data_IF_956688774468
#
_entry.id   IF_956688774468
#
_cell.length_a   1.000
_cell.length_b   1.000
_cell.length_c   1.000
_cell.angle_alpha   90.00
_cell.angle_beta   90.00
_cell.angle_gamma   90.00
#
_symmetry.space_group_name_H-M   'P 1'
#
loop_
_entity.id
_entity.type
_entity.pdbx_description
1 polymer ?
#
# COMPACT_ATOMS: atom_id res chain seq x y z
N UNK A 1 53.28 1.86 28.70
CA UNK A 1 54.00 1.86 27.31
C UNK A 1 54.29 2.28 26.13
N UNK A 2 54.03 3.39 25.59
CA UNK A 2 53.30 4.45 24.83
C UNK A 2 53.67 4.10 23.75
N UNK A 3 53.05 4.05 22.23
CA UNK A 3 53.50 3.59 21.01
C UNK A 3 52.62 3.25 20.25
N UNK A 4 51.64 3.72 18.94
CA UNK A 4 51.70 5.13 18.18
C UNK A 4 50.83 4.86 17.32
N UNK A 5 50.14 6.29 17.81
CA UNK A 5 48.67 6.11 16.62
C UNK A 5 49.54 6.83 15.52
N UNK A 6 49.55 6.11 14.39
CA UNK A 6 49.54 6.40 12.52
C UNK A 6 48.84 7.71 12.18
N UNK A 7 49.29 8.85 12.34
CA UNK A 7 48.26 9.91 11.30
C UNK A 7 48.11 9.60 10.04
N UNK A 8 47.12 9.85 9.57
CA UNK A 8 46.74 9.84 8.03
C UNK A 8 46.03 10.68 7.77
N UNK A 9 47.11 11.53 7.36
CA UNK A 9 46.41 12.91 6.74
C UNK A 9 45.77 13.28 5.23
N UNK A 10 44.82 13.52 4.84
CA UNK A 10 44.76 14.64 3.40
C UNK A 10 44.64 13.46 2.32
N UNK A 11 43.78 14.30 1.60
CA UNK A 11 43.31 13.62 0.19
C UNK A 11 41.78 14.22 -0.32
N UNK A 12 41.36 15.42 0.39
CA UNK A 12 40.13 15.57 -1.01
C UNK A 12 40.22 15.94 -1.82
N UNK A 13 39.71 15.29 -2.79
CA UNK A 13 39.52 15.76 -4.50
C UNK A 13 38.15 15.88 -4.92
N UNK A 14 37.91 17.52 -4.80
CA UNK A 14 36.90 18.09 -5.49
C UNK A 14 37.01 17.80 -6.84
N UNK A 15 35.78 17.29 -7.80
CA UNK A 15 35.23 17.71 -8.93
C UNK A 15 34.80 18.47 -9.21
N UNK A 16 34.96 19.27 -9.44
CA UNK A 16 33.68 20.58 -10.20
C UNK A 16 33.14 20.03 -11.30
N UNK A 17 32.33 19.78 -11.91
CA UNK A 17 31.14 19.74 -12.65
C UNK A 17 30.77 20.96 -13.16
N UNK A 18 31.05 21.72 -14.00
CA UNK A 18 30.21 22.61 -14.28
C UNK A 18 29.14 22.33 -15.40
N UNK A 19 28.02 21.92 -15.67
CA UNK A 19 27.08 22.00 -17.05
C UNK A 19 26.18 22.92 -16.96
N UNK A 20 26.68 23.84 -17.72
CA UNK A 20 25.63 24.75 -17.94
C UNK A 20 25.08 24.08 -19.18
N UNK A 21 23.95 23.89 -19.30
CA UNK A 21 22.98 24.04 -20.42
C UNK A 21 21.88 25.10 -19.98
N UNK A 22 22.57 26.13 -20.95
CA UNK A 22 21.62 27.30 -21.65
C UNK A 22 20.51 26.66 -22.39
N UNK A 23 19.35 27.41 -22.19
CA UNK A 23 17.87 27.14 -22.52
C UNK A 23 17.79 27.17 -24.08
N UNK A 24 17.45 26.12 -24.78
CA UNK A 24 17.29 26.79 -26.28
C UNK A 24 15.32 26.70 -26.33
N UNK A 25 15.37 27.69 -26.63
CA UNK A 25 13.60 28.50 -27.00
C UNK A 25 13.27 27.61 -28.18
N UNK A 26 12.05 27.40 -28.56
CA UNK A 26 10.87 26.99 -29.61
C UNK A 26 11.06 27.91 -30.50
N UNK A 27 10.99 27.19 -32.05
CA UNK A 27 10.20 27.45 -33.40
C UNK A 27 11.14 27.00 -34.22
N UNK A 28 10.28 26.68 -35.27
CA UNK A 28 9.10 26.59 -35.59
C UNK A 28 8.29 25.39 -36.22
N UNK A 29 7.33 25.21 -36.73
CA UNK A 29 6.97 24.10 -37.82
C UNK A 29 6.92 23.82 -39.11
N UNK A 30 7.44 22.66 -39.50
CA UNK A 30 7.50 22.87 -41.31
C UNK A 30 6.71 21.22 -41.17
N UNK A 31 5.73 21.63 -42.55
CA UNK A 31 4.94 20.18 -43.06
C UNK A 31 5.39 19.75 -43.84
N UNK A 32 5.27 18.50 -43.33
CA UNK A 32 5.00 17.30 -45.21
C UNK A 32 4.34 15.94 -44.50
N UNK A 33 3.36 15.72 -45.41
CA UNK A 33 2.15 15.06 -45.41
C UNK A 33 3.32 13.47 -46.13
N UNK A 34 2.69 12.47 -45.29
CA UNK A 34 2.47 10.99 -45.87
C UNK A 34 2.08 10.02 -45.57
N UNK A 35 1.04 9.93 -45.30
CA UNK A 35 0.54 8.37 -45.41
C UNK A 35 0.75 7.03 -44.24
N UNK A 36 -0.58 7.21 -43.75
CA UNK A 36 -1.34 6.14 -42.90
C UNK A 36 -0.28 4.43 -42.81
N UNK A 37 -0.09 4.12 -41.17
CA UNK A 37 -0.77 3.09 -40.68
C UNK A 37 -1.68 3.36 -39.34
N UNK A 38 -3.09 3.38 -39.17
CA UNK A 38 -3.48 3.68 -38.09
C UNK A 38 -3.19 2.31 -36.76
N UNK A 39 -2.34 2.65 -36.49
CA UNK A 39 -2.21 1.77 -34.66
C UNK A 39 -3.16 2.94 -33.69
N UNK A 40 -3.81 2.89 -33.59
CA UNK A 40 -4.92 3.49 -32.45
C UNK A 40 -4.07 2.95 -31.19
N UNK A 41 -2.82 2.99 -30.94
CA UNK A 41 -2.73 2.59 -29.28
C UNK A 41 -3.04 3.65 -28.25
N UNK A 42 -4.61 3.46 -27.63
CA UNK A 42 -4.74 4.52 -26.76
C UNK A 42 -4.19 4.16 -25.55
N UNK A 43 -2.88 5.13 -25.81
CA UNK A 43 -2.09 5.64 -24.23
C UNK A 43 -3.44 5.91 -23.36
N UNK A 44 -3.84 5.54 -22.17
CA UNK A 44 -4.83 6.41 -21.25
C UNK A 44 -4.46 7.69 -21.22
N UNK A 45 -5.29 8.03 -21.73
CA UNK A 45 -5.94 9.54 -21.70
C UNK A 45 -5.66 9.64 -19.86
N UNK A 46 -5.12 10.07 -19.85
CA UNK A 46 -4.87 10.71 -17.92
C UNK A 46 -5.65 11.85 -18.11
N UNK A 47 -6.96 11.48 -17.31
CA UNK A 47 -8.14 12.15 -16.74
C UNK A 47 -7.11 13.32 -15.81
N UNK A 48 -7.84 14.73 -16.09
CA UNK A 48 -7.31 15.53 -15.35
C UNK A 48 -7.34 15.26 -13.55
N UNK A 49 -6.34 16.08 -13.13
CA UNK A 49 -6.56 15.73 -11.77
C UNK A 49 -7.65 15.83 -10.53
N UNK A 50 -8.33 14.70 -10.04
CA UNK A 50 -9.50 14.73 -9.33
C UNK A 50 -10.04 15.71 -8.12
N UNK A 51 -10.15 16.78 -8.23
CA UNK A 51 -10.48 17.66 -7.25
C UNK A 51 -11.52 17.10 -6.54
N UNK A 52 -11.49 15.90 -5.49
CA UNK A 52 -12.10 15.30 -4.48
C UNK A 52 -13.56 16.30 -3.96
N UNK A 53 -12.58 17.95 -3.94
CA UNK A 53 -13.73 18.42 -3.42
C UNK A 53 -15.19 19.08 -4.45
N UNK A 54 -14.73 19.02 -6.08
CA UNK A 54 -15.71 19.24 -7.25
C UNK A 54 -16.11 18.02 -7.73
N UNK A 55 -15.71 16.75 -7.48
CA UNK A 55 -16.05 15.78 -7.75
C UNK A 55 -15.32 14.38 -7.12
N UNK A 56 -16.01 14.27 -5.95
CA UNK A 56 -15.60 13.04 -4.88
C UNK A 56 -15.98 11.74 -5.70
N UNK A 57 -15.93 11.32 -6.95
CA UNK A 57 -16.31 10.14 -7.57
C UNK A 57 -14.98 9.16 -8.17
N UNK A 58 -14.95 8.13 -8.01
CA UNK A 58 -14.35 7.09 -8.80
C UNK A 58 -12.97 6.06 -8.30
N UNK A 59 -12.57 5.19 -8.81
CA UNK A 59 -11.41 4.27 -8.12
C UNK A 59 -9.98 4.43 -8.86
N UNK A 60 -9.45 3.95 -7.29
CA UNK A 60 -7.86 4.37 -7.17
C UNK A 60 -7.64 2.73 -6.34
N UNK A 61 -5.92 2.79 -7.56
CA UNK A 61 -5.37 1.70 -6.97
C UNK A 61 -4.11 2.12 -5.97
N UNK A 62 -4.37 1.11 -5.10
CA UNK A 62 -3.33 0.74 -4.41
C UNK A 62 -1.34 0.83 -5.00
N UNK A 63 -0.52 2.09 -4.79
CA UNK A 63 0.19 1.81 -5.23
C UNK A 63 1.60 1.64 -4.40
N UNK A 64 1.81 1.73 -3.38
CA UNK A 64 2.77 2.12 -2.63
C UNK A 64 2.99 0.85 -1.34
N UNK A 65 2.90 -0.20 -2.18
CA UNK A 65 2.34 -1.40 -1.32
C UNK A 65 3.96 -1.77 -0.38
N UNK A 66 4.94 -1.99 -0.86
CA UNK A 66 5.99 -2.58 -0.02
C UNK A 66 6.33 -2.00 0.95
N UNK A 67 6.35 -0.32 0.88
CA UNK A 67 6.94 0.64 1.79
C UNK A 67 5.81 0.67 2.66
N UNK A 68 4.30 0.77 2.65
CA UNK A 68 3.35 0.41 3.59
C UNK A 68 3.42 -0.46 4.50
N UNK A 69 3.62 -1.91 3.71
CA UNK A 69 3.95 -3.02 4.58
C UNK A 69 5.47 -3.41 5.02
N UNK A 70 6.21 -2.55 5.05
CA UNK A 70 7.32 -2.49 5.61
C UNK A 70 6.96 -1.94 6.99
N UNK A 71 6.47 -0.90 6.68
CA UNK A 71 6.28 -0.02 8.22
C UNK A 71 5.41 -0.75 9.15
N UNK A 72 4.25 -1.13 8.65
CA UNK A 72 3.45 -2.20 9.37
C UNK A 72 4.50 -3.36 10.15
N UNK A 73 5.38 -4.19 9.62
CA UNK A 73 5.80 -5.09 10.04
C UNK A 73 7.16 -4.68 10.44
N UNK A 74 7.32 -3.27 10.48
CA UNK A 74 8.43 -3.21 11.45
C UNK A 74 8.13 -2.39 12.95
N UNK A 75 6.83 -2.04 12.74
CA UNK A 75 5.95 -1.76 13.80
C UNK A 75 4.88 -3.08 14.65
N UNK A 76 5.83 -4.42 14.16
CA UNK A 76 5.07 -5.60 14.69
C UNK A 76 5.83 -6.36 15.06
N UNK A 77 5.51 -7.30 16.29
CA UNK A 77 6.38 -8.80 16.39
C UNK A 77 6.30 -9.74 15.63
N UNK A 78 6.49 -9.45 14.10
CA UNK A 78 7.04 -10.47 13.38
C UNK A 78 8.56 -10.45 13.35
N UNK A 79 8.83 -11.79 13.03
CA UNK A 79 10.43 -12.53 13.31
C UNK A 79 10.81 -11.72 11.63
N UNK A 80 12.10 -10.75 11.99
CA UNK A 80 12.91 -10.07 10.93
C UNK A 80 13.09 -10.78 9.54
N UNK A 81 13.31 -12.32 9.95
CA UNK A 81 13.36 -13.28 8.56
C UNK A 81 12.05 -13.30 7.76
N UNK A 82 10.88 -13.05 8.34
CA UNK A 82 9.71 -13.57 8.05
C UNK A 82 9.14 -11.90 7.57
N UNK A 83 9.28 -11.29 7.90
CA UNK A 83 8.79 -9.73 7.67
C UNK A 83 9.98 -9.27 6.38
N UNK A 84 11.32 -9.99 5.84
CA UNK A 84 11.86 -9.99 4.67
C UNK A 84 11.13 -10.53 3.85
N UNK A 85 10.58 -12.05 4.01
CA UNK A 85 10.51 -12.86 2.99
C UNK A 85 9.01 -12.23 2.44
N UNK A 86 8.34 -12.56 3.36
CA UNK A 86 6.66 -11.84 3.25
C UNK A 86 6.45 -10.28 2.29
N UNK A 87 7.27 -9.72 2.01
CA UNK A 87 7.28 -8.39 1.69
C UNK A 87 6.71 -8.60 0.35
N UNK A 88 7.00 -9.56 -0.54
CA UNK A 88 7.10 -9.90 -1.87
C UNK A 88 5.77 -10.28 -2.34
N UNK A 89 5.15 -10.95 -1.33
CA UNK A 89 3.92 -11.06 -1.22
C UNK A 89 2.56 -10.63 -1.98
N UNK A 90 3.16 -8.74 -1.25
CA UNK A 90 1.95 -7.77 -1.18
C UNK A 90 1.72 -7.62 -2.76
N UNK A 91 3.29 -7.59 -3.70
CA UNK A 91 2.86 -6.80 -5.08
C UNK A 91 1.93 -7.27 -6.14
N UNK A 92 1.58 -8.73 -5.82
CA UNK A 92 0.61 -8.89 -6.46
C UNK A 92 -0.56 -8.78 -6.07
N UNK A 93 -1.01 -7.72 -5.21
CA UNK A 93 -2.48 -7.67 -4.12
C UNK A 93 -2.78 -6.17 -5.51
N UNK A 94 -3.92 -6.60 -5.85
CA UNK A 94 -4.69 -5.37 -5.98
C UNK A 94 -5.54 -4.52 -5.48
N UNK A 95 -5.47 -3.78 -4.38
CA UNK A 95 -6.26 -3.23 -3.58
C UNK A 95 -6.74 -1.75 -4.25
N UNK A 96 -8.19 -1.82 -4.16
CA UNK A 96 -9.03 -0.33 -4.93
C UNK A 96 -9.74 -0.09 -4.07
N UNK A 97 -9.58 1.27 -4.01
CA UNK A 97 -10.50 1.94 -3.58
C UNK A 97 -11.61 3.26 -4.58
N UNK A 98 -12.58 2.26 -4.04
CA UNK A 98 -13.60 2.88 -4.92
C UNK A 98 -14.81 4.39 -3.92
N UNK A 99 -14.89 5.93 -4.31
CA UNK A 99 -15.35 7.07 -3.47
C UNK A 99 -16.60 7.03 -5.09
N UNK A 100 -17.79 6.88 -4.18
CA UNK A 100 -18.89 7.18 -4.73
C UNK A 100 -20.13 8.25 -3.36
N UNK A 101 -20.81 9.02 -3.90
CA UNK A 101 -20.91 10.37 -3.13
C UNK A 101 -20.42 10.16 -1.72
N UNK A 102 -20.56 10.31 -0.53
CA UNK A 102 -19.83 10.14 0.69
C UNK A 102 -19.37 8.92 1.31
N UNK A 103 -19.65 8.11 0.32
CA UNK A 103 -19.32 6.25 0.48
C UNK A 103 -18.13 5.95 -0.02
N UNK A 104 -17.08 5.61 0.80
CA UNK A 104 -15.59 4.82 0.33
C UNK A 104 -15.61 3.39 0.09
N UNK A 105 -15.51 2.72 -0.63
CA UNK A 105 -14.82 0.85 0.00
C UNK A 105 -14.08 0.62 -0.85
N UNK A 106 -13.05 -0.08 0.21
CA UNK A 106 -11.94 -0.34 0.29
C UNK A 106 -12.12 -2.49 -0.38
N UNK A 107 -11.63 -2.81 -1.45
CA UNK A 107 -11.91 -3.78 -1.91
C UNK A 107 -10.49 -4.38 -2.20
N UNK A 108 -10.07 -5.71 -2.30
CA UNK A 108 -9.08 -6.55 -2.76
C UNK A 108 -9.14 -8.28 -2.58
N UNK A 109 -8.83 -8.90 -3.62
CA UNK A 109 -8.39 -9.88 -3.29
C UNK A 109 -6.90 -10.54 -2.93
N UNK A 110 -7.04 -11.57 -2.31
CA UNK A 110 -5.50 -11.89 -0.97
C UNK A 110 -5.70 -13.18 -1.06
N UNK A 111 -4.20 -13.90 -1.95
CA UNK A 111 -4.09 -15.24 -1.41
C UNK A 111 -2.61 -15.17 -0.50
N UNK A 112 -3.08 -16.21 0.42
CA UNK A 112 -2.51 -15.75 1.70
C UNK A 112 -1.59 -17.66 1.89
N UNK A 113 -1.13 -18.27 1.02
CA UNK A 113 -0.77 -19.11 0.89
C UNK A 113 1.00 -18.85 0.78
N UNK A 114 1.26 -18.11 0.07
CA UNK A 114 3.01 -17.86 -0.05
C UNK A 114 3.60 -17.24 1.45
N UNK A 115 2.29 -16.07 2.04
CA UNK A 115 2.81 -15.71 3.18
C UNK A 115 3.10 -16.51 4.30
N UNK A 116 2.36 -17.62 4.13
CA UNK A 116 1.96 -18.61 5.52
C UNK A 116 3.38 -19.26 5.16
N UNK A 117 4.08 -19.58 4.23
CA UNK A 117 4.80 -20.46 3.73
C UNK A 117 6.19 -19.92 3.91
N UNK A 118 6.34 -18.26 4.16
CA UNK A 118 7.37 -17.47 4.17
C UNK A 118 7.61 -17.33 5.53
N UNK A 119 6.43 -17.13 6.20
CA UNK A 119 6.40 -17.27 7.86
C UNK A 119 7.13 -18.78 8.47
N UNK A 120 6.54 -19.41 7.70
CA UNK A 120 6.86 -21.24 8.35
C UNK A 120 8.11 -21.53 7.88
N UNK A 121 8.50 -21.06 6.76
CA UNK A 121 9.97 -21.37 6.95
C UNK A 121 10.71 -20.03 7.80
N UNK A 122 10.21 -19.28 7.97
CA UNK A 122 11.76 -18.31 8.96
C UNK A 122 11.79 -18.77 9.93
N UNK A 123 10.48 -18.68 10.47
CA UNK A 123 9.42 -19.06 12.30
C UNK A 123 10.47 -20.50 12.71
N UNK A 124 10.28 -21.52 11.61
CA UNK A 124 10.90 -22.73 11.79
C UNK A 124 9.93 -23.89 12.18
N UNK A 125 8.48 -23.04 11.89
CA UNK A 125 7.35 -23.64 12.11
C UNK A 125 7.15 -25.01 11.64
N UNK A 126 6.69 -25.72 11.74
CA UNK A 126 5.78 -26.85 11.12
C UNK A 126 6.49 -27.47 9.49
N UNK A 127 7.19 -27.23 9.32
CA UNK A 127 8.00 -27.83 8.34
C UNK A 127 7.55 -29.04 7.71
N UNK A 128 7.18 -29.24 8.46
CA UNK A 128 7.20 -31.06 8.37
C UNK A 128 5.62 -31.45 7.70
N UNK A 129 5.12 -30.54 8.14
CA UNK A 129 3.21 -30.72 8.12
C UNK A 129 2.90 -29.34 7.80
N UNK A 130 3.14 -28.91 6.49
CA UNK A 130 3.01 -27.60 6.37
C UNK A 130 1.45 -27.28 5.73
N UNK A 131 0.83 -28.95 4.85
CA UNK A 131 -1.02 -28.70 4.79
C UNK A 131 -1.35 -27.95 5.85
N UNK A 132 -0.97 -28.74 7.07
CA UNK A 132 -1.58 -28.89 8.45
C UNK A 132 -1.83 -27.55 8.96
N UNK A 133 -0.27 -27.11 8.91
CA UNK A 133 -0.12 -25.60 9.50
C UNK A 133 -1.14 -24.43 8.68
N UNK A 134 -1.30 -24.79 7.11
CA UNK A 134 -2.15 -23.60 6.17
C UNK A 134 -3.60 -23.93 6.96
N UNK A 135 -3.98 -25.10 6.90
CA UNK A 135 -5.66 -25.46 7.58
C UNK A 135 -5.39 -24.91 8.95
N UNK A 136 -5.05 -25.29 9.58
CA UNK A 136 -5.11 -24.68 11.03
C UNK A 136 -5.08 -22.73 10.89
N UNK A 137 -4.27 -22.20 10.24
CA UNK A 137 -4.32 -20.70 9.91
C UNK A 137 -5.26 -20.37 9.17
N UNK A 138 -6.23 -21.24 8.48
CA UNK A 138 -7.54 -20.85 7.72
C UNK A 138 -8.57 -21.13 8.91
N UNK A 139 -8.51 -21.91 9.51
CA UNK A 139 -9.41 -22.39 10.49
C UNK A 139 -9.11 -21.25 11.72
N UNK A 140 -8.12 -20.48 11.81
CA UNK A 140 -7.96 -19.47 12.89
C UNK A 140 -8.55 -17.98 12.35
N UNK A 141 -8.23 -17.63 11.33
CA UNK A 141 -9.02 -16.80 10.33
C UNK A 141 -10.34 -16.74 10.10
N UNK A 142 -11.21 -18.24 9.62
CA UNK A 142 -12.18 -18.07 9.54
C UNK A 142 -13.24 -17.81 10.79
N UNK A 143 -12.85 -18.08 12.19
CA UNK A 143 -13.05 -18.21 13.69
C UNK A 143 -13.25 -17.02 13.92
N UNK A 144 -12.21 -16.17 13.23
CA UNK A 144 -12.00 -14.47 13.61
C UNK A 144 -13.08 -13.32 12.74
N UNK A 145 -13.64 -14.08 11.25
CA UNK A 145 -14.42 -13.11 10.72
C UNK A 145 -15.30 -12.72 11.42
N UNK A 146 -16.45 -13.53 12.03
CA UNK A 146 -17.15 -13.12 12.70
C UNK A 146 -17.61 -11.90 13.36
N UNK A 147 -16.35 -11.40 14.18
CA UNK A 147 -15.40 -10.44 14.75
C UNK A 147 -15.41 -8.86 14.04
N UNK A 148 -15.29 -9.29 13.06
CA UNK A 148 -15.74 -7.79 11.62
C UNK A 148 -16.97 -7.55 11.72
N UNK A 149 -17.76 -6.77 12.16
CA UNK A 149 -19.03 -6.52 12.23
C UNK A 149 -19.10 -5.23 10.80
N UNK A 150 -18.31 -4.90 10.21
CA UNK A 150 -18.55 -3.85 9.17
C UNK A 150 -17.65 -3.91 7.75
N UNK A 151 -16.73 -5.45 7.94
CA UNK A 151 -16.16 -6.32 6.93
C UNK A 151 -16.70 -6.95 5.93
N UNK A 152 -16.83 -6.87 4.92
CA UNK A 152 -17.13 -8.82 4.54
C UNK A 152 -16.15 -9.19 3.99
N UNK A 153 -15.78 -10.29 4.53
CA UNK A 153 -14.76 -11.38 3.77
C UNK A 153 -15.53 -12.60 3.17
N UNK A 154 -15.18 -13.18 2.17
CA UNK A 154 -15.43 -14.27 1.23
C UNK A 154 -14.19 -15.35 1.46
N UNK A 155 -14.05 -16.17 2.14
CA UNK A 155 -13.19 -17.20 2.17
C UNK A 155 -12.99 -17.87 0.89
N UNK A 156 -12.15 -18.66 0.26
CA UNK A 156 -11.37 -19.05 -1.10
C UNK A 156 -10.75 -20.28 -0.39
N UNK A 157 -11.54 -21.21 0.55
CA UNK A 157 -10.80 -22.22 1.60
C UNK A 157 -9.81 -23.08 0.21
N UNK A 158 -10.25 -23.59 -1.04
CA UNK A 158 -9.48 -24.33 -1.32
C UNK A 158 -8.44 -24.14 -2.47
N UNK A 159 -8.61 -22.57 -2.30
CA UNK A 159 -7.53 -21.66 -2.73
C UNK A 159 -6.49 -20.79 -1.82
N UNK A 160 -6.74 -21.15 -0.69
CA UNK A 160 -5.97 -20.51 0.40
C UNK A 160 -6.06 -18.92 0.07
N UNK A 161 -7.08 -18.39 -0.54
CA UNK A 161 -7.58 -16.98 -0.28
C UNK A 161 -8.55 -16.26 -0.28
N UNK A 162 -8.86 -15.09 -0.61
CA UNK A 162 -10.61 -14.63 0.39
C UNK A 162 -10.53 -13.02 -0.80
N UNK A 163 -11.80 -13.00 -1.00
CA UNK A 163 -12.31 -11.20 -1.65
C UNK A 163 -12.55 -10.60 0.13
N UNK A 164 -11.64 -9.18 0.06
CA UNK A 164 -12.59 -8.42 1.25
C UNK A 164 -13.37 -7.37 0.47
N UNK A 165 -14.23 -6.69 1.16
CA UNK A 165 -14.66 -4.94 1.25
C UNK A 165 -14.95 -4.44 2.50
N UNK A 166 -14.84 -3.74 2.40
CA UNK A 166 -14.80 -2.43 3.41
C UNK A 166 -15.39 -1.48 3.17
N UNK A 167 -16.23 -1.01 4.01
CA UNK A 167 -16.88 0.72 3.67
C UNK A 167 -16.96 1.50 4.56
N UNK A 168 -16.53 2.32 4.51
CA UNK A 168 -16.27 3.81 4.83
C UNK A 168 -16.54 5.05 4.64
N UNK A 169 -16.72 6.30 4.93
CA UNK A 169 -17.19 7.54 4.66
C UNK A 169 -16.37 8.70 4.77
N UNK A 170 -16.28 9.53 3.73
CA UNK A 170 -15.70 10.43 3.06
C UNK A 170 -15.97 11.81 3.69
N UNK A 171 -15.47 12.66 4.94
CA UNK A 171 -15.60 13.76 4.72
C UNK A 171 -14.57 15.08 3.98
N UNK A 172 -15.09 15.62 3.12
CA UNK A 172 -14.20 16.08 2.20
C UNK A 172 -14.11 17.88 3.00
N UNK A 173 -14.88 18.29 3.67
CA UNK A 173 -14.71 19.77 4.68
C UNK A 173 -13.48 19.84 5.24
N UNK A 174 -13.32 18.52 6.16
CA UNK A 174 -12.53 17.85 6.73
C UNK A 174 -11.21 17.50 6.10
N UNK A 175 -11.26 16.86 5.25
CA UNK A 175 -10.36 16.22 3.89
C UNK A 175 -9.95 14.78 4.85
N UNK A 176 -11.04 13.94 5.73
CA UNK A 176 -10.88 12.84 6.15
C UNK A 176 -11.68 11.43 5.71
N UNK A 177 -11.20 10.08 5.63
CA UNK A 177 -11.70 8.72 5.82
C UNK A 177 -11.76 8.43 6.80
N UNK A 178 -13.10 7.90 6.98
CA UNK A 178 -13.37 6.98 8.53
C UNK A 178 -13.95 5.40 7.96
N UNK A 179 -13.03 4.90 8.06
CA UNK A 179 -13.48 3.64 8.33
C UNK A 179 -14.28 2.60 9.93
N UNK A 180 -15.12 2.17 10.29
CA UNK A 180 -15.30 1.27 11.43
C UNK A 180 -14.28 0.64 11.82
N UNK A 181 -14.23 -0.10 10.74
CA UNK A 181 -13.01 -1.16 11.23
C UNK A 181 -11.52 -0.80 10.30
N UNK A 182 -10.23 -1.12 11.00
CA UNK A 182 -9.24 -0.86 10.51
C UNK A 182 -8.83 -1.71 9.37
N UNK A 183 -9.20 -1.03 8.33
CA UNK A 183 -8.40 -2.08 7.14
C UNK A 183 -7.01 -3.21 7.02
N UNK A 184 -7.03 -4.12 6.88
CA UNK A 184 -5.97 -5.14 7.50
C UNK A 184 -6.18 -6.39 6.39
N UNK A 185 -4.81 -7.49 6.26
CA UNK A 185 -5.05 -8.51 5.80
C UNK A 185 -4.82 -9.47 7.35
N UNK A 186 -5.37 -10.66 6.46
CA UNK A 186 -5.97 -11.86 7.56
C UNK A 186 -5.97 -11.58 8.84
N UNK A 187 -6.60 -10.35 9.61
CA UNK A 187 -6.78 -9.49 10.70
C UNK A 187 -5.12 -9.20 11.80
N UNK A 188 -4.73 -9.64 10.98
CA UNK A 188 -3.04 -9.50 11.86
C UNK A 188 -2.32 -8.58 10.99
N UNK A 189 -2.22 -8.02 10.05
CA UNK A 189 -1.57 -6.96 8.82
C UNK A 189 -2.36 -5.74 8.84
N UNK A 190 -2.33 -4.99 10.22
CA UNK A 190 -3.27 -4.28 10.31
C UNK A 190 -2.82 -2.19 9.37
N UNK A 191 -3.45 -2.41 8.95
CA UNK A 191 -3.29 -0.64 7.92
C UNK A 191 -3.46 0.45 8.87
N UNK A 192 -2.92 0.45 10.37
CA UNK A 192 -3.62 1.39 11.54
C UNK A 192 -2.15 1.90 12.35
N UNK A 193 -3.12 2.85 13.35
CA UNK A 193 -1.94 3.12 14.22
C UNK A 193 -2.17 2.24 15.40
N UNK A 194 -3.28 1.21 15.72
CA UNK A 194 -3.30 0.23 16.51
C UNK A 194 -2.63 -1.23 15.88
N UNK A 195 -2.91 -2.17 16.85
CA UNK A 195 -2.96 -3.97 16.78
C UNK A 195 -4.59 -4.43 16.04
N UNK A 196 -5.50 -3.94 16.06
CA UNK A 196 -6.73 -4.05 16.89
C UNK A 196 -7.59 -3.88 15.23
N UNK A 197 -8.23 -4.59 14.46
CA UNK A 197 -8.83 -4.30 12.91
C UNK A 197 -9.70 -4.14 13.60
N UNK A 198 -10.47 -4.09 14.74
CA UNK A 198 -11.70 -4.34 15.20
C UNK A 198 -12.00 -2.69 15.71
N UNK A 199 -10.66 -2.05 15.99
CA UNK A 199 -11.24 -0.65 16.10
C UNK A 199 -11.48 0.77 14.70
N UNK A 200 -12.17 1.83 14.98
CA UNK A 200 -12.23 2.70 13.78
C UNK A 200 -11.29 3.01 13.75
N UNK A 201 -10.93 3.71 12.53
CA UNK A 201 -10.08 4.51 12.07
C UNK A 201 -10.22 5.50 11.33
N UNK A 202 -9.74 7.06 11.42
CA UNK A 202 -10.21 8.16 10.35
C UNK A 202 -8.56 8.81 9.75
N UNK A 203 -8.48 8.74 8.53
CA UNK A 203 -7.23 9.05 8.13
C UNK A 203 -7.52 10.19 7.45
N UNK A 204 -6.56 11.40 7.70
CA UNK A 204 -6.35 12.42 6.95
C UNK A 204 -6.12 12.35 5.61
N UNK A 205 -6.62 13.13 4.14
CA UNK A 205 -6.04 12.80 2.81
C UNK A 205 -5.71 14.32 2.56
N UNK A 206 -4.91 13.50 1.30
CA UNK A 206 -4.49 14.78 0.36
C UNK A 206 -4.50 14.25 -0.90
N UNK A 207 -4.59 15.24 -1.42
CA UNK A 207 -4.47 14.68 -3.26
C UNK A 207 -4.05 15.35 -4.30
N UNK A 208 -2.71 14.82 -4.96
CA UNK A 208 -1.77 15.31 -5.39
C UNK A 208 -1.93 15.06 -6.70
N UNK A 209 -2.50 15.57 -8.33
CA UNK A 209 -2.19 15.16 -9.16
C UNK A 209 -3.27 13.92 -9.37
N UNK A 210 -2.86 12.93 -9.96
CA UNK A 210 -3.75 11.80 -9.82
C UNK A 210 -3.35 10.76 -8.36
N UNK A 211 -2.67 11.40 -7.69
CA UNK A 211 -2.47 10.36 -5.79
C UNK A 211 -3.49 10.94 -5.11
N UNK A 212 -4.10 10.01 -4.25
CA UNK A 212 -4.65 10.22 -3.33
C UNK A 212 -3.81 9.36 -2.18
N UNK A 213 -3.11 10.43 -1.23
CA UNK A 213 -2.59 9.96 0.48
C UNK A 213 -3.43 9.72 1.25
N UNK A 214 -3.43 8.79 1.78
CA UNK A 214 -4.14 8.52 3.12
C UNK A 214 -3.27 8.78 4.51
N UNK A 215 -3.30 8.89 5.51
CA UNK A 215 -2.36 9.35 6.48
C UNK A 215 -2.93 9.80 7.93
N UNK A 216 -2.60 8.30 8.79
CA UNK A 216 -3.09 8.87 10.08
C UNK A 216 -1.43 7.99 11.12
N UNK A 217 -1.72 9.10 12.06
CA UNK A 217 -0.57 8.91 12.88
C UNK A 217 -1.78 8.80 14.48
N UNK A 218 -0.72 8.27 15.42
CA UNK A 218 -1.30 7.77 16.70
C UNK A 218 -0.43 7.01 17.92
N UNK A 219 -1.22 7.01 18.80
CA UNK A 219 -0.14 5.71 19.83
C UNK A 219 -0.64 4.46 19.72
N UNK A 220 0.16 3.36 20.15
CA UNK A 220 -0.11 2.07 20.04
C UNK A 220 -0.87 2.10 21.46
N UNK A 221 -1.17 0.72 21.77
CA UNK A 221 -2.01 -0.04 22.97
C UNK A 221 -0.57 0.35 23.96
N UNK A 222 0.58 0.12 23.22
CA UNK A 222 1.75 0.50 24.20
C UNK A 222 2.33 1.71 24.29
N UNK A 223 1.43 2.83 24.04
CA UNK A 223 2.13 4.08 23.87
C UNK A 223 3.16 4.39 22.74
N UNK A 224 3.91 3.55 22.20
CA UNK A 224 4.70 3.56 20.96
C UNK A 224 4.00 4.54 19.81
N UNK A 225 4.43 5.69 19.17
CA UNK A 225 4.16 6.48 18.28
C UNK A 225 4.08 5.78 16.98
N UNK A 226 3.23 5.61 16.23
CA UNK A 226 2.47 4.96 14.82
C UNK A 226 2.45 5.77 13.69
N UNK A 227 3.15 5.60 12.45
CA UNK A 227 2.47 6.69 11.57
C UNK A 227 2.28 5.61 9.94
N UNK A 228 0.92 5.15 9.76
CA UNK A 228 0.90 5.04 8.37
C UNK A 228 0.17 5.44 7.42
N UNK A 229 0.59 5.38 6.41
CA UNK A 229 0.52 6.09 5.05
C UNK A 229 0.43 4.86 3.63
N UNK A 230 -0.76 5.51 2.93
CA UNK A 230 -1.18 4.38 2.21
C UNK A 230 -1.74 5.42 0.67
N UNK A 231 -0.84 5.02 -0.24
CA UNK A 231 -1.12 5.80 -1.24
C UNK A 231 -1.86 5.17 -2.69
N UNK A 232 -2.44 6.03 -3.26
CA UNK A 232 -3.19 4.95 -4.54
C UNK A 232 -3.43 6.17 -5.83
N UNK A 233 -3.66 5.49 -7.10
CA UNK A 233 -3.20 6.35 -7.72
C UNK A 233 -4.72 6.01 -8.77
N UNK A 234 -5.33 7.04 -9.40
CA UNK A 234 -6.73 7.19 -9.93
C UNK A 234 -6.53 6.35 -11.30
N UNK A 235 -7.94 5.62 -11.06
CA UNK A 235 -8.10 4.36 -12.52
C UNK A 235 -8.99 4.20 -13.02
N UNK A 236 -9.63 5.87 -13.21
CA UNK A 236 -11.54 6.23 -13.73
C UNK A 236 -12.20 5.80 -12.87
N UNK A 237 -13.58 6.15 -13.59
CA UNK A 237 -14.73 5.48 -12.66
C UNK A 237 -15.11 4.15 -13.56
N UNK A 238 -14.52 3.24 -12.47
CA UNK A 238 -15.58 2.13 -13.54
C UNK A 238 -16.82 1.82 -12.86
N UNK A 239 -17.93 2.42 -13.90
CA UNK A 239 -18.80 2.09 -13.56
C UNK A 239 -19.76 0.64 -14.56
#
# INVERSE_FOLDING_TARGET
MFTKTKKILFGFMTFFAVLVIAGCQSSPSQSSQTNKSSQTNKSPQTKAPQDLTKDQQGTWKWTDQQMTIQKVFLASNIKKLAAGLMLDDFDKVKMTMTIKDKTVELKYHFDYRELYEDQAFATGENKANYESYLKNKTAEFKNYIPNLKHTKITLDEPNYAYDYSLTGEIDTQKHTITFPETPTFLSRIVMGTTYNSLVPITYTYTVEGNQLTLYAEGKDEQSHFRVIRLRFNYVGDNH
#
